data_IF_395677040529
#
_entry.id   IF_395677040529
#
_cell.length_a   1.000
_cell.length_b   1.000
_cell.length_c   1.000
_cell.angle_alpha   90.00
_cell.angle_beta   90.00
_cell.angle_gamma   90.00
#
_symmetry.space_group_name_H-M   'P 1'
#
loop_
_entity.id
_entity.type
_entity.pdbx_description
1 polymer ?
#
# COMPACT_ATOMS: atom_id res chain seq x y z
N UNK A 1 -28.32 15.17 80.44
CA UNK A 1 -29.37 14.55 79.97
C UNK A 1 -29.15 13.37 78.73
N UNK A 2 -29.25 12.59 79.65
CA UNK A 2 -30.48 10.99 79.30
C UNK A 2 -31.30 10.89 78.10
N UNK A 3 -31.34 9.71 77.74
CA UNK A 3 -31.36 8.26 77.77
C UNK A 3 -31.96 7.86 76.55
N UNK A 4 -31.27 6.29 76.38
CA UNK A 4 -31.26 5.58 76.82
C UNK A 4 -30.68 4.00 75.69
N UNK A 5 -29.85 2.79 76.46
CA UNK A 5 -29.84 1.83 75.66
C UNK A 5 -30.28 0.63 76.14
N UNK A 6 -30.44 -0.80 75.29
CA UNK A 6 -29.91 -1.65 75.70
C UNK A 6 -29.18 -2.99 74.78
N UNK A 7 -28.01 -3.70 74.79
CA UNK A 7 -27.65 -3.92 75.79
C UNK A 7 -27.67 -5.54 75.96
N UNK A 8 -27.26 -6.32 75.20
CA UNK A 8 -26.85 -7.62 75.55
C UNK A 8 -27.29 -8.77 74.95
N UNK A 9 -26.50 -9.56 74.34
CA UNK A 9 -25.42 -10.41 74.92
C UNK A 9 -24.93 -11.26 74.10
N UNK A 10 -23.61 -11.57 75.11
CA UNK A 10 -22.44 -12.36 74.27
C UNK A 10 -22.47 -14.11 74.20
N UNK A 11 -22.71 -14.98 73.29
CA UNK A 11 -21.71 -16.22 73.02
C UNK A 11 -21.46 -17.07 74.34
N UNK A 12 -21.78 -18.16 73.87
CA UNK A 12 -20.85 -19.25 73.78
C UNK A 12 -21.43 -20.73 72.71
N UNK A 13 -20.07 -20.97 72.03
CA UNK A 13 -19.26 -21.65 72.13
C UNK A 13 -19.63 -23.55 72.10
N UNK A 14 -19.27 -24.17 70.46
CA UNK A 14 -18.84 -25.01 70.28
C UNK A 14 -20.14 -26.37 70.16
N UNK A 15 -19.59 -27.68 69.75
CA UNK A 15 -18.16 -28.16 69.36
C UNK A 15 -18.24 -28.26 67.58
N UNK A 16 -17.02 -29.11 66.75
CA UNK A 16 -16.78 -29.50 66.05
C UNK A 16 -17.70 -31.27 66.10
N UNK A 17 -17.94 -31.16 65.06
CA UNK A 17 -17.81 -33.01 64.08
C UNK A 17 -18.19 -32.75 62.36
N UNK A 18 -16.90 -33.84 62.33
CA UNK A 18 -17.22 -34.11 60.83
C UNK A 18 -18.19 -34.81 60.06
N UNK A 19 -19.05 -34.81 58.99
CA UNK A 19 -19.88 -35.62 58.38
C UNK A 19 -20.01 -34.94 57.37
N UNK A 20 -19.70 -35.89 56.12
CA UNK A 20 -20.10 -35.78 55.23
C UNK A 20 -22.14 -35.75 54.73
N UNK A 21 -22.65 -35.05 54.72
CA UNK A 21 -24.07 -34.76 54.36
C UNK A 21 -24.46 -34.55 53.28
N UNK A 22 -24.25 -35.87 52.13
CA UNK A 22 -25.12 -35.60 51.03
C UNK A 22 -26.69 -35.86 51.64
N UNK A 23 -27.58 -34.94 51.26
CA UNK A 23 -28.87 -34.50 51.43
C UNK A 23 -29.68 -35.76 51.19
N UNK A 24 -29.48 -36.91 51.79
CA UNK A 24 -30.35 -37.92 51.71
C UNK A 24 -31.36 -37.78 52.44
N UNK A 25 -32.15 -36.60 52.70
CA UNK A 25 -33.76 -36.30 52.94
C UNK A 25 -33.97 -35.89 51.33
N UNK A 26 -33.99 -36.85 50.69
CA UNK A 26 -35.19 -36.33 49.57
C UNK A 26 -36.85 -35.57 49.79
N UNK A 27 -36.54 -34.79 50.27
CA UNK A 27 -37.75 -33.92 50.27
C UNK A 27 -38.67 -34.47 49.86
N UNK A 28 -40.10 -34.85 49.68
CA UNK A 28 -40.84 -35.05 49.25
C UNK A 28 -41.72 -34.19 48.53
N UNK A 29 -40.76 -34.37 47.59
CA UNK A 29 -40.95 -32.64 46.52
C UNK A 29 -42.85 -32.62 46.53
N UNK A 30 -43.46 -32.38 47.40
CA UNK A 30 -44.67 -31.41 47.03
C UNK A 30 -45.13 -31.34 45.55
N UNK A 31 -45.97 -31.72 45.13
CA UNK A 31 -46.58 -31.52 43.67
C UNK A 31 -47.10 -30.22 43.45
N UNK A 32 -46.46 -29.16 43.09
CA UNK A 32 -46.07 -28.09 43.28
C UNK A 32 -47.19 -27.56 42.16
N UNK A 33 -48.79 -26.92 41.99
CA UNK A 33 -49.09 -27.27 41.04
C UNK A 33 -48.78 -26.01 40.07
N UNK A 34 -47.85 -26.42 39.10
CA UNK A 34 -47.57 -25.78 38.06
C UNK A 34 -48.29 -24.83 37.41
N UNK A 35 -48.46 -23.92 37.35
CA UNK A 35 -49.12 -22.95 36.65
C UNK A 35 -49.17 -23.46 35.36
N UNK A 36 -49.87 -24.16 34.07
CA UNK A 36 -49.49 -24.45 32.62
C UNK A 36 -50.44 -22.88 32.06
N UNK A 37 -50.47 -22.12 32.73
CA UNK A 37 -51.04 -20.84 31.46
C UNK A 37 -49.82 -20.43 30.87
N UNK A 38 -49.65 -19.95 28.89
CA UNK A 38 -48.87 -19.46 28.29
C UNK A 38 -48.04 -18.20 29.00
N UNK A 39 -46.72 -18.35 29.04
CA UNK A 39 -45.92 -17.74 29.72
C UNK A 39 -45.95 -16.57 29.06
N UNK A 40 -45.72 -15.09 29.48
CA UNK A 40 -46.37 -13.72 28.81
C UNK A 40 -45.11 -13.30 28.53
N UNK A 41 -43.84 -14.06 28.71
CA UNK A 41 -42.12 -13.69 27.87
C UNK A 41 -41.74 -15.39 27.25
N UNK A 42 -41.39 -15.56 25.94
CA UNK A 42 -41.24 -16.85 25.70
C UNK A 42 -39.66 -16.95 25.72
N UNK A 43 -38.91 -17.94 26.02
CA UNK A 43 -37.46 -17.80 26.35
C UNK A 43 -36.82 -18.12 25.18
N UNK A 44 -36.09 -16.86 24.31
CA UNK A 44 -35.37 -16.76 23.07
C UNK A 44 -34.63 -17.36 22.82
N UNK A 45 -33.62 -18.03 21.64
CA UNK A 45 -32.25 -17.81 21.96
C UNK A 45 -31.51 -17.23 22.25
N UNK A 46 -31.50 -16.37 21.62
CA UNK A 46 -30.24 -14.77 22.28
C UNK A 46 -30.76 -14.74 23.98
N UNK A 47 -31.62 -14.80 24.36
CA UNK A 47 -31.84 -14.67 25.91
C UNK A 47 -30.81 -15.66 26.26
N UNK A 48 -31.08 -17.02 26.32
CA UNK A 48 -29.74 -17.94 25.81
C UNK A 48 -28.52 -18.26 25.84
N UNK A 49 -28.16 -17.08 24.87
CA UNK A 49 -26.94 -17.47 24.35
C UNK A 49 -26.47 -15.67 25.12
N UNK A 50 -27.47 -14.88 26.12
CA UNK A 50 -27.18 -13.54 26.39
C UNK A 50 -26.32 -14.21 27.85
N UNK A 51 -27.52 -14.94 28.77
CA UNK A 51 -27.17 -15.68 30.00
C UNK A 51 -26.30 -16.71 29.77
N UNK A 52 -25.76 -17.59 28.70
CA UNK A 52 -24.84 -18.26 29.11
C UNK A 52 -23.18 -16.90 28.58
N UNK A 53 -23.37 -15.95 28.12
CA UNK A 53 -22.33 -15.26 27.89
C UNK A 53 -21.98 -14.77 29.09
N UNK A 54 -23.59 -13.56 29.85
CA UNK A 54 -22.93 -13.32 31.43
C UNK A 54 -21.84 -14.21 31.94
N UNK A 55 -22.54 -15.54 32.24
CA UNK A 55 -22.13 -16.28 33.64
C UNK A 55 -20.44 -16.59 33.07
N UNK A 56 -20.18 -16.96 31.48
CA UNK A 56 -18.69 -16.96 31.16
C UNK A 56 -17.90 -15.47 31.85
N UNK A 57 -18.79 -14.04 31.20
CA UNK A 57 -18.01 -13.26 32.12
C UNK A 57 -18.11 -13.45 33.52
N UNK A 58 -18.71 -13.76 34.51
CA UNK A 58 -18.26 -13.96 35.59
C UNK A 58 -17.70 -14.82 35.83
N UNK A 59 -17.37 -16.07 35.42
CA UNK A 59 -16.40 -17.08 35.69
C UNK A 59 -14.66 -15.89 35.13
N UNK A 60 -14.60 -15.56 34.29
CA UNK A 60 -13.65 -14.76 34.01
C UNK A 60 -13.07 -13.13 34.20
N UNK A 61 -14.20 -12.88 35.40
CA UNK A 61 -13.86 -11.91 36.20
C UNK A 61 -13.73 -12.41 37.54
N UNK A 62 -12.82 -13.25 37.83
CA UNK A 62 -12.74 -13.37 39.13
C UNK A 62 -10.70 -13.58 38.87
N UNK A 63 -10.29 -12.01 38.31
CA UNK A 63 -9.32 -11.18 38.54
C UNK A 63 -8.66 -11.47 39.67
N UNK A 64 -7.91 -11.92 39.34
CA UNK A 64 -6.94 -12.28 40.58
C UNK A 64 -5.82 -11.52 41.37
N UNK A 65 -6.14 -11.14 42.48
CA UNK A 65 -6.42 -10.08 43.84
C UNK A 65 -4.90 -9.23 43.77
N UNK A 66 -4.66 -8.02 43.23
CA UNK A 66 -4.20 -7.01 42.94
C UNK A 66 -2.89 -6.96 44.30
N UNK A 67 -2.00 -8.18 44.09
CA UNK A 67 -0.90 -7.31 45.20
C UNK A 67 0.21 -6.75 44.33
N UNK A 68 0.61 -5.60 45.47
CA UNK A 68 1.44 -5.08 45.53
C UNK A 68 2.69 -5.72 45.75
N UNK A 69 3.63 -5.76 45.08
CA UNK A 69 4.61 -5.82 45.42
C UNK A 69 5.83 -4.44 46.35
N UNK A 70 6.31 -5.20 47.66
CA UNK A 70 6.28 -4.35 48.42
C UNK A 70 8.25 -4.29 48.72
N UNK A 71 8.72 -5.73 48.41
CA UNK A 71 10.73 -6.14 48.79
C UNK A 71 11.03 -6.30 46.80
N UNK A 72 12.26 -6.34 47.42
CA UNK A 72 12.80 -6.67 46.24
C UNK A 72 13.34 -8.22 45.98
N UNK A 73 12.88 -9.20 47.59
CA UNK A 73 12.79 -10.59 47.30
C UNK A 73 11.24 -11.16 46.48
N UNK A 74 10.08 -10.22 46.93
CA UNK A 74 8.87 -10.71 46.51
C UNK A 74 9.29 -9.78 44.61
N UNK A 75 9.73 -9.05 44.10
CA UNK A 75 9.72 -9.22 43.02
C UNK A 75 11.23 -9.93 42.18
N UNK A 76 11.34 -10.63 42.96
CA UNK A 76 12.25 -11.91 42.50
C UNK A 76 11.52 -13.27 42.36
N UNK A 77 11.20 -13.26 43.44
CA UNK A 77 9.87 -14.64 43.67
C UNK A 77 8.93 -13.85 42.26
N UNK A 78 8.33 -12.95 41.99
CA UNK A 78 7.63 -12.54 41.24
C UNK A 78 8.13 -12.97 39.73
N UNK A 79 9.32 -12.59 39.61
CA UNK A 79 9.86 -12.67 38.15
C UNK A 79 10.38 -14.61 38.15
N UNK A 80 10.66 -15.17 38.88
CA UNK A 80 10.91 -16.58 38.80
C UNK A 80 9.80 -17.16 38.39
N UNK A 81 8.62 -16.87 38.95
CA UNK A 81 7.25 -17.23 38.85
C UNK A 81 6.54 -16.85 37.37
N UNK A 82 6.71 -15.94 36.51
CA UNK A 82 6.69 -15.64 35.41
C UNK A 82 7.72 -15.98 34.12
N UNK A 83 8.80 -15.98 34.61
CA UNK A 83 9.77 -16.74 33.49
C UNK A 83 9.42 -18.32 33.54
N UNK A 84 8.84 -18.70 34.65
CA UNK A 84 8.43 -20.41 34.68
C UNK A 84 7.67 -20.44 34.32
N UNK A 85 6.36 -19.54 34.24
CA UNK A 85 4.96 -19.48 33.23
C UNK A 85 5.53 -19.38 31.62
N UNK A 86 6.08 -18.57 31.37
CA UNK A 86 7.08 -18.02 29.97
C UNK A 86 7.55 -19.62 29.29
N UNK A 87 8.70 -20.00 30.07
CA UNK A 87 9.43 -21.09 29.38
C UNK A 87 7.82 -22.50 29.31
N UNK A 88 7.68 -22.58 30.26
CA UNK A 88 6.67 -23.68 30.70
C UNK A 88 5.41 -23.38 29.26
N UNK A 89 5.14 -22.14 28.69
CA UNK A 89 4.82 -21.85 27.52
C UNK A 89 5.41 -22.26 26.16
N UNK A 90 6.67 -21.52 26.02
CA UNK A 90 7.69 -22.22 24.65
C UNK A 90 7.80 -23.32 25.24
N UNK A 91 7.64 -23.78 26.00
CA UNK A 91 8.19 -25.06 25.89
C UNK A 91 6.71 -26.00 24.92
N UNK A 92 5.56 -25.95 25.67
CA UNK A 92 4.65 -26.62 24.98
C UNK A 92 4.39 -25.84 23.63
N UNK A 93 4.87 -24.35 23.06
CA UNK A 93 4.50 -23.94 22.06
C UNK A 93 5.75 -23.15 21.42
N UNK A 94 6.23 -23.99 21.07
CA UNK A 94 7.50 -23.89 20.31
C UNK A 94 8.15 -22.85 19.13
N UNK A 95 7.25 -23.12 18.56
CA UNK A 95 6.93 -22.31 16.80
C UNK A 95 6.14 -20.71 17.25
N UNK A 96 5.17 -20.68 18.34
CA UNK A 96 4.39 -19.24 17.85
C UNK A 96 5.31 -17.92 18.56
N UNK A 97 5.68 -17.25 17.69
CA UNK A 97 6.57 -16.29 17.90
C UNK A 97 6.14 -15.24 18.63
N UNK A 98 4.33 -15.06 18.84
CA UNK A 98 3.72 -14.34 19.38
C UNK A 98 3.81 -14.22 20.83
N UNK A 99 4.28 -15.37 21.69
CA UNK A 99 4.87 -15.65 22.57
C UNK A 99 6.18 -15.12 22.94
N UNK A 100 7.34 -15.82 22.50
CA UNK A 100 8.45 -15.16 22.48
C UNK A 100 8.67 -13.75 22.52
N UNK A 101 7.80 -12.56 21.68
CA UNK A 101 7.87 -11.74 21.60
C UNK A 101 7.24 -11.15 22.96
N UNK A 102 6.35 -11.52 23.34
CA UNK A 102 5.26 -11.03 24.72
C UNK A 102 6.85 -11.44 25.58
N UNK A 103 7.47 -12.11 25.95
CA UNK A 103 8.31 -13.10 27.16
C UNK A 103 9.37 -11.87 27.13
N UNK A 104 9.88 -11.74 25.65
CA UNK A 104 11.32 -10.38 25.53
C UNK A 104 10.34 -9.09 26.08
N UNK A 105 9.38 -8.59 25.07
CA UNK A 105 8.63 -7.35 25.66
C UNK A 105 8.90 -7.31 27.46
N UNK A 106 8.14 -8.44 28.16
CA UNK A 106 8.24 -8.22 29.32
C UNK A 106 9.62 -8.28 30.26
N UNK A 107 10.43 -9.21 29.83
CA UNK A 107 11.86 -8.96 30.00
C UNK A 107 12.64 -7.38 30.01
N UNK A 108 12.12 -6.87 28.75
CA UNK A 108 12.81 -5.52 28.55
C UNK A 108 11.59 -4.42 29.31
N UNK A 109 10.74 -4.38 29.83
CA UNK A 109 10.07 -3.83 30.86
C UNK A 109 10.81 -4.08 31.99
N UNK A 110 11.14 -4.85 32.60
CA UNK A 110 11.67 -5.48 33.73
C UNK A 110 13.20 -4.74 33.82
N UNK A 111 13.89 -3.95 32.27
CA UNK A 111 15.02 -3.56 32.02
C UNK A 111 16.51 -4.52 32.29
N UNK A 112 15.98 -5.89 32.13
CA UNK A 112 16.46 -6.92 32.25
C UNK A 112 17.45 -7.10 30.86
N UNK A 113 18.02 -6.81 29.89
CA UNK A 113 18.14 -6.25 28.53
C UNK A 113 18.77 -7.43 27.84
N UNK A 114 19.85 -8.17 28.63
CA UNK A 114 20.61 -9.42 28.39
C UNK A 114 19.73 -10.48 28.09
N UNK A 115 18.93 -10.40 29.44
CA UNK A 115 18.09 -11.77 28.78
C UNK A 115 17.36 -11.31 27.95
N UNK A 116 16.67 -10.32 27.96
CA UNK A 116 15.63 -10.07 26.34
C UNK A 116 16.36 -10.93 25.01
N UNK A 117 17.81 -10.00 24.73
CA UNK A 117 18.57 -10.67 24.08
C UNK A 117 18.63 -12.05 23.85
N UNK A 118 19.06 -12.34 24.69
CA UNK A 118 18.95 -13.95 24.58
C UNK A 118 17.90 -14.83 24.51
N UNK A 119 16.38 -14.24 24.77
CA UNK A 119 15.72 -14.73 24.28
C UNK A 119 14.68 -14.31 23.07
N UNK A 120 15.11 -13.08 22.38
CA UNK A 120 15.20 -12.77 20.72
C UNK A 120 16.67 -13.97 20.32
N UNK A 121 17.81 -14.22 20.41
CA UNK A 121 18.68 -15.08 19.70
C UNK A 121 17.97 -16.26 20.04
N UNK A 122 17.60 -16.87 21.05
CA UNK A 122 16.85 -18.01 21.01
C UNK A 122 15.94 -18.08 20.04
N UNK A 123 14.83 -16.96 19.88
CA UNK A 123 13.52 -17.14 19.48
C UNK A 123 14.11 -17.45 17.78
N UNK A 124 14.97 -16.31 17.32
CA UNK A 124 15.76 -16.53 15.91
C UNK A 124 16.44 -17.82 15.44
N UNK A 125 16.47 -18.48 16.27
CA UNK A 125 17.14 -19.77 16.71
C UNK A 125 15.99 -21.14 15.68
N UNK A 126 14.46 -20.48 16.35
CA UNK A 126 13.17 -21.06 15.72
C UNK A 126 12.91 -20.41 14.39
N UNK A 127 12.88 -19.38 14.20
CA UNK A 127 12.45 -18.58 13.09
C UNK A 127 13.16 -17.21 12.89
N UNK A 128 14.19 -17.85 11.80
CA UNK A 128 14.50 -16.21 11.16
C UNK A 128 14.24 -15.92 9.95
N UNK A 129 12.76 -15.84 9.51
CA UNK A 129 12.92 -15.92 8.40
C UNK A 129 11.38 -14.47 9.20
N UNK A 130 10.83 -14.65 9.79
CA UNK A 130 9.74 -13.89 10.85
C UNK A 130 10.47 -12.35 10.76
N UNK A 131 10.02 -11.83 9.71
CA UNK A 131 10.16 -10.05 10.27
C UNK A 131 9.79 -9.29 11.28
N UNK A 132 8.65 -9.40 11.47
CA UNK A 132 8.14 -9.13 12.82
C UNK A 132 8.74 -9.59 14.38
N UNK A 133 9.62 -10.57 14.17
CA UNK A 133 10.63 -10.71 15.60
C UNK A 133 11.65 -10.00 15.20
N UNK A 134 12.46 -9.69 14.32
CA UNK A 134 13.42 -9.04 14.01
C UNK A 134 13.30 -7.40 14.01
N UNK A 135 12.15 -6.93 13.61
CA UNK A 135 11.57 -5.74 14.06
C UNK A 135 11.25 -5.37 15.47
N UNK A 136 10.57 -6.36 16.16
CA UNK A 136 10.14 -6.16 17.63
C UNK A 136 11.72 -5.94 18.33
N UNK A 137 12.97 -6.93 18.00
CA UNK A 137 14.37 -7.04 18.51
C UNK A 137 14.60 -5.57 18.60
N UNK A 138 14.98 -4.93 17.10
CA UNK A 138 15.73 -3.72 16.77
C UNK A 138 14.72 -2.46 17.51
N UNK A 139 13.37 -2.36 17.66
CA UNK A 139 12.50 -1.57 18.41
C UNK A 139 12.86 -1.45 19.74
N UNK A 140 13.47 -2.83 20.42
CA UNK A 140 13.66 -2.44 21.89
C UNK A 140 15.19 -2.26 21.87
N UNK A 141 16.15 -2.37 20.93
CA UNK A 141 17.12 -1.77 20.84
C UNK A 141 17.64 -0.26 20.75
N UNK A 142 16.79 0.36 19.70
CA UNK A 142 16.55 1.19 19.14
C UNK A 142 15.72 2.41 20.36
N UNK A 143 14.50 1.22 21.28
CA UNK A 143 14.34 2.90 22.68
C UNK A 143 14.74 2.95 23.69
N UNK A 144 15.94 1.93 23.86
CA UNK A 144 17.02 1.59 25.49
C UNK A 144 18.10 2.54 24.59
N UNK A 145 18.34 2.75 23.54
CA UNK A 145 19.62 4.12 22.92
C UNK A 145 20.94 2.86 22.52
N UNK A 146 20.47 1.63 22.55
CA UNK A 146 21.90 0.94 22.51
C UNK A 146 22.15 0.83 20.51
N UNK A 147 22.75 1.69 20.07
CA UNK A 147 23.12 1.84 18.97
C UNK A 147 23.70 0.93 18.45
N UNK A 148 25.18 0.78 19.33
CA UNK A 148 25.70 -0.12 18.12
C UNK A 148 25.55 -1.69 17.79
N UNK A 149 24.53 -2.07 19.03
CA UNK A 149 23.70 -3.27 19.14
C UNK A 149 22.62 -3.30 17.96
N UNK A 150 21.95 -2.11 17.93
CA UNK A 150 21.25 -1.95 16.60
C UNK A 150 21.91 -1.83 15.20
N UNK A 151 22.79 -1.54 14.96
CA UNK A 151 23.78 -1.18 13.95
C UNK A 151 24.07 -2.85 13.51
N UNK A 152 24.55 -3.47 14.13
CA UNK A 152 25.16 -5.06 14.18
C UNK A 152 23.78 -5.82 13.60
N UNK A 153 22.56 -5.70 14.21
CA UNK A 153 20.99 -6.53 14.21
C UNK A 153 20.77 -6.03 12.43
N UNK A 154 20.66 -4.71 12.10
CA UNK A 154 20.49 -4.76 10.73
C UNK A 154 21.60 -4.84 10.09
N UNK A 155 22.90 -5.03 10.28
CA UNK A 155 23.70 -5.30 9.51
C UNK A 155 23.10 -7.29 9.19
N UNK A 156 23.50 -7.83 10.28
CA UNK A 156 22.87 -8.88 10.54
C UNK A 156 21.30 -9.39 9.52
N UNK A 157 20.50 -8.52 8.99
CA UNK A 157 19.22 -8.94 8.77
C UNK A 157 19.55 -8.44 7.61
N UNK A 158 20.25 -7.43 6.98
CA UNK A 158 20.24 -7.03 5.84
C UNK A 158 21.34 -8.30 4.91
N UNK A 159 22.35 -8.88 5.92
CA UNK A 159 23.09 -10.31 5.31
C UNK A 159 21.92 -11.15 4.79
N UNK A 160 20.83 -11.69 6.06
CA UNK A 160 20.02 -12.47 5.80
C UNK A 160 18.93 -12.11 5.03
N UNK A 161 18.12 -11.68 5.21
CA UNK A 161 16.81 -11.09 4.34
C UNK A 161 17.39 -9.78 3.56
N UNK A 162 18.02 -10.02 2.26
CA UNK A 162 18.25 -9.01 1.23
C UNK A 162 16.97 -8.24 0.67
N UNK A 163 15.92 -9.23 0.54
CA UNK A 163 14.89 -8.79 -0.50
C UNK A 163 13.75 -8.42 0.53
N UNK A 164 14.44 -8.14 1.50
CA UNK A 164 13.16 -7.64 2.56
C UNK A 164 13.72 -5.95 2.85
N UNK A 165 13.10 -5.09 1.70
CA UNK A 165 13.18 -3.62 1.48
C UNK A 165 13.07 -2.83 2.66
N UNK A 166 11.99 -3.03 3.27
CA UNK A 166 11.81 -2.81 5.31
C UNK A 166 12.65 -2.29 5.99
N UNK A 167 13.92 -3.56 6.10
CA UNK A 167 14.79 -3.22 6.69
C UNK A 167 15.75 -2.48 6.47
N UNK A 168 16.02 -2.36 5.00
CA UNK A 168 16.94 -1.47 4.35
C UNK A 168 16.48 -0.35 4.75
N UNK A 169 15.32 0.03 4.65
CA UNK A 169 14.50 1.73 4.82
C UNK A 169 15.13 1.92 6.25
N UNK A 170 14.86 0.93 6.86
CA UNK A 170 14.55 1.44 8.59
C UNK A 170 16.15 1.23 9.05
N UNK A 171 17.10 1.02 8.25
CA UNK A 171 18.29 0.82 8.70
C UNK A 171 18.95 2.16 8.20
N UNK A 172 18.76 2.94 7.05
CA UNK A 172 19.01 3.60 6.37
C UNK A 172 18.43 5.46 7.08
N UNK A 173 17.46 5.28 7.85
CA UNK A 173 16.69 5.84 8.36
C UNK A 173 16.61 6.07 9.67
N UNK A 174 17.70 4.91 10.53
CA UNK A 174 18.48 4.95 11.73
C UNK A 174 19.55 5.82 11.20
N UNK A 175 20.79 5.59 10.46
CA UNK A 175 21.48 6.25 10.73
C UNK A 175 21.49 7.88 10.07
N UNK A 176 20.38 8.08 9.45
CA UNK A 176 20.03 9.01 9.55
C UNK A 176 20.15 10.38 9.96
N UNK A 177 19.08 9.43 10.86
CA UNK A 177 18.69 10.16 12.50
C UNK A 177 19.49 10.24 13.29
N UNK A 178 20.59 9.69 13.15
CA UNK A 178 22.20 9.92 14.09
C UNK A 178 22.81 10.84 13.04
N UNK A 179 22.74 11.41 12.08
CA UNK A 179 23.75 12.23 11.24
C UNK A 179 24.80 11.87 10.57
N UNK A 180 24.72 10.51 10.29
CA UNK A 180 25.50 9.68 10.22
C UNK A 180 25.23 9.63 8.17
N UNK A 181 25.09 10.90 7.43
CA UNK A 181 24.93 10.48 6.02
C UNK A 181 26.12 9.65 5.09
N UNK A 182 26.97 9.58 5.76
CA UNK A 182 27.91 8.68 5.07
C UNK A 182 27.81 6.95 4.84
N UNK A 183 27.37 6.57 6.85
CA UNK A 183 26.94 5.41 6.50
C UNK A 183 25.93 5.27 6.04
N UNK A 184 24.83 6.05 5.79
CA UNK A 184 23.23 6.26 5.20
C UNK A 184 23.77 5.28 4.00
N UNK A 185 24.95 6.56 3.00
CA UNK A 185 24.94 5.97 1.56
C UNK A 185 25.62 4.38 1.88
N UNK A 186 26.64 4.06 2.41
CA UNK A 186 27.48 3.00 2.18
C UNK A 186 25.98 1.54 2.28
N UNK A 187 25.00 1.93 3.46
CA UNK A 187 23.74 1.04 3.34
C UNK A 187 22.70 1.10 2.14
N UNK A 188 22.86 2.54 1.21
CA UNK A 188 22.34 2.18 0.25
C UNK A 188 22.95 1.88 -0.86
N UNK A 189 24.07 1.96 -1.01
CA UNK A 189 24.94 1.85 -2.23
C UNK A 189 24.77 -0.41 -2.17
N UNK A 190 25.04 -0.86 -0.72
CA UNK A 190 25.16 -1.84 -0.84
C UNK A 190 23.73 -2.77 -0.99
N UNK A 191 22.65 -2.11 -0.49
CA UNK A 191 21.58 -2.37 -1.15
C UNK A 191 20.94 -1.81 -2.44
N UNK A 192 21.73 -1.24 -3.58
CA UNK A 192 21.77 -1.28 -4.84
C UNK A 192 22.52 -2.46 -5.61
N UNK A 193 23.61 -2.89 -4.88
CA UNK A 193 24.38 -4.41 -5.20
C UNK A 193 22.71 -5.62 -5.66
N UNK A 194 21.72 -5.85 -4.84
CA UNK A 194 20.97 -6.20 -4.59
C UNK A 194 19.91 -6.06 -5.65
N UNK A 195 19.97 -4.84 -6.41
CA UNK A 195 18.82 -3.80 -7.62
C UNK A 195 17.26 -4.28 -7.04
N UNK A 196 16.51 -3.22 -6.08
CA UNK A 196 15.85 -3.36 -5.09
C UNK A 196 14.87 -2.64 -5.90
N UNK A 197 13.49 -2.96 -6.03
CA UNK A 197 12.43 -2.47 -6.23
C UNK A 197 12.91 -0.75 -6.81
N UNK A 198 12.05 -0.40 -7.40
CA UNK A 198 11.90 1.07 -8.14
C UNK A 198 11.80 1.82 -6.59
N UNK A 199 10.90 1.69 -5.54
CA UNK A 199 10.98 2.38 -4.56
C UNK A 199 12.14 2.60 -3.57
N UNK A 200 12.97 1.42 -3.77
CA UNK A 200 14.26 1.64 -3.13
C UNK A 200 15.26 2.48 -3.78
N UNK A 201 15.07 2.86 -5.38
CA UNK A 201 15.87 3.93 -5.95
C UNK A 201 14.93 5.25 -5.43
N UNK A 202 14.07 5.51 -5.61
CA UNK A 202 13.57 6.64 -5.41
C UNK A 202 13.40 6.96 -3.57
N UNK A 203 13.57 6.13 -2.68
CA UNK A 203 14.35 6.18 -1.89
C UNK A 203 15.58 7.13 -1.47
N UNK A 204 16.94 6.38 -2.46
CA UNK A 204 18.26 7.01 -1.93
C UNK A 204 18.11 8.33 -3.06
N UNK A 205 17.13 8.70 -3.97
CA UNK A 205 16.86 10.15 -4.56
C UNK A 205 16.77 10.74 -3.39
N UNK A 206 15.52 10.85 -2.99
CA UNK A 206 15.27 11.36 -2.17
C UNK A 206 16.18 11.83 -0.62
N UNK A 207 16.97 10.93 -0.42
CA UNK A 207 17.99 10.81 0.95
C UNK A 207 18.91 12.01 0.04
N UNK A 208 19.53 11.55 -0.80
CA UNK A 208 20.51 12.95 -1.80
C UNK A 208 20.26 14.29 -1.78
N UNK A 209 18.42 14.13 -2.07
CA UNK A 209 17.74 15.60 -2.40
C UNK A 209 17.68 16.29 -0.43
N UNK A 210 17.66 15.44 0.11
CA UNK A 210 17.46 16.14 1.40
C UNK A 210 18.73 16.42 1.91
N UNK A 211 20.24 15.25 1.40
CA UNK A 211 21.76 15.78 1.67
C UNK A 211 22.20 16.94 1.27
N UNK A 212 21.02 17.39 0.08
CA UNK A 212 21.43 18.57 -0.72
C UNK A 212 22.21 18.36 -1.96
N UNK A 213 22.95 17.23 -2.00
CA UNK A 213 24.25 16.71 -3.19
C UNK A 213 23.18 16.23 -4.69
N UNK A 214 22.74 16.75 -5.30
CA UNK A 214 22.51 17.52 -6.32
C UNK A 214 23.33 16.16 -7.90
N UNK A 215 24.30 16.46 -7.96
CA UNK A 215 24.90 15.97 -8.57
C UNK A 215 25.54 13.98 -8.45
N UNK A 216 25.36 13.93 -6.88
CA UNK A 216 25.12 12.39 -6.91
C UNK A 216 24.01 11.82 -7.19
N UNK A 217 22.63 12.61 -6.65
CA UNK A 217 21.38 12.07 -6.52
C UNK A 217 21.14 11.84 -8.06
N UNK A 218 21.49 12.66 -9.41
CA UNK A 218 22.17 12.79 -11.06
C UNK A 218 22.50 11.41 -11.26
N UNK A 219 24.06 11.14 -10.76
CA UNK A 219 24.57 9.60 -11.16
C UNK A 219 23.90 8.40 -10.19
N UNK A 220 22.99 8.85 -9.31
CA UNK A 220 21.97 7.50 -9.13
C UNK A 220 20.84 7.38 -9.77
N UNK A 221 20.34 8.03 -10.23
CA UNK A 221 19.29 8.42 -11.65
C UNK A 221 19.72 7.83 -12.95
N UNK A 222 21.12 8.23 -13.27
CA UNK A 222 22.00 7.51 -14.15
C UNK A 222 21.99 5.77 -14.44
N UNK A 223 22.03 5.45 -13.04
CA UNK A 223 22.43 4.28 -12.61
C UNK A 223 20.93 3.47 -12.30
N UNK A 224 20.15 4.21 -12.32
CA UNK A 224 18.58 3.69 -12.10
C UNK A 224 17.93 3.81 -13.51
N UNK A 225 18.00 4.77 -14.32
CA UNK A 225 18.03 4.25 -16.10
C UNK A 225 18.39 3.15 -16.11
N UNK A 226 19.81 3.13 -16.30
CA UNK A 226 20.62 1.88 -16.73
C UNK A 226 19.95 0.66 -16.21
N UNK A 227 19.68 0.07 -14.81
CA UNK A 227 19.16 -0.83 -14.24
C UNK A 227 17.75 -1.29 -14.41
N UNK A 228 16.94 0.16 -14.91
CA UNK A 228 15.55 -0.33 -15.13
C UNK A 228 15.13 0.80 -15.79
N UNK A 229 15.14 0.79 -17.33
CA UNK A 229 14.65 1.32 -18.55
C UNK A 229 13.30 0.86 -18.27
N UNK A 230 12.35 2.11 -18.05
CA UNK A 230 11.39 1.77 -17.96
C UNK A 230 10.81 3.59 -17.84
N UNK A 231 9.26 4.19 -18.78
CA UNK A 231 8.62 4.68 -19.17
C UNK A 231 8.64 5.75 -17.18
N UNK A 232 8.06 4.92 -16.56
CA UNK A 232 7.85 5.53 -15.21
C UNK A 232 9.34 6.05 -14.63
N UNK A 233 10.34 5.35 -14.85
CA UNK A 233 11.68 5.78 -14.82
C UNK A 233 11.90 6.86 -14.92
N UNK A 234 11.76 7.24 -16.48
CA UNK A 234 12.40 8.56 -17.34
C UNK A 234 11.21 9.51 -16.66
N UNK A 235 9.77 9.44 -16.41
CA UNK A 235 8.99 10.68 -16.33
C UNK A 235 9.13 10.53 -14.73
N UNK A 236 9.93 10.36 -13.92
CA UNK A 236 10.43 10.25 -12.28
C UNK A 236 12.01 11.35 -12.68
N UNK A 237 12.82 11.03 -13.25
CA UNK A 237 13.65 11.67 -13.90
C UNK A 237 13.37 13.09 -14.30
N UNK A 238 12.78 13.13 -15.07
CA UNK A 238 12.01 14.17 -15.98
C UNK A 238 11.55 15.38 -14.82
N UNK A 239 10.32 14.69 -13.99
CA UNK A 239 10.13 15.64 -12.76
C UNK A 239 11.06 15.61 -11.37
N UNK A 240 11.96 15.73 -11.49
CA UNK A 240 13.36 15.78 -10.66
C UNK A 240 13.94 17.03 -11.30
N UNK A 241 14.64 16.33 -12.43
CA UNK A 241 15.23 17.94 -13.27
C UNK A 241 14.15 19.38 -13.28
N UNK A 242 12.72 19.26 -13.43
CA UNK A 242 11.76 20.07 -13.66
C UNK A 242 11.87 20.86 -11.94
N UNK A 243 11.93 20.14 -11.07
CA UNK A 243 11.61 20.56 -9.55
C UNK A 243 13.53 21.71 -9.61
N UNK A 244 14.38 21.14 -9.61
CA UNK A 244 15.52 21.72 -9.41
C UNK A 244 16.11 22.62 -10.73
N UNK A 245 15.28 23.13 -11.81
CA UNK A 245 15.16 23.75 -12.85
C UNK A 245 15.58 23.64 -14.11
N UNK A 246 16.37 22.43 -13.66
CA UNK A 246 17.38 22.20 -15.03
C UNK A 246 16.79 21.84 -16.26
N UNK A 247 16.24 22.70 -16.79
CA UNK A 247 15.22 22.31 -18.26
C UNK A 247 15.85 21.80 -19.35
N UNK A 248 17.33 22.16 -19.75
CA UNK A 248 17.91 21.57 -20.63
C UNK A 248 18.41 19.80 -20.63
N UNK A 249 18.83 19.62 -19.12
CA UNK A 249 18.39 17.77 -18.71
C UNK A 249 17.13 17.19 -18.86
N UNK A 250 16.31 17.92 -18.18
CA UNK A 250 15.10 17.10 -18.24
C UNK A 250 14.51 16.90 -19.94
N UNK A 251 15.01 18.20 -21.32
CA UNK A 251 14.63 17.57 -22.36
C UNK A 251 15.72 16.17 -22.69
N UNK A 252 16.86 16.20 -22.70
CA UNK A 252 18.06 15.53 -22.66
C UNK A 252 17.71 13.84 -21.96
N UNK A 253 16.85 13.94 -21.22
CA UNK A 253 16.12 13.06 -20.49
C UNK A 253 14.73 12.74 -21.45
N UNK A 254 13.93 13.14 -21.88
CA UNK A 254 13.12 12.68 -22.13
C UNK A 254 13.24 12.06 -23.71
N UNK A 255 14.61 13.10 -24.58
CA UNK A 255 14.92 12.35 -25.76
C UNK A 255 15.90 11.16 -25.57
N UNK A 256 16.43 10.98 -24.58
CA UNK A 256 17.00 9.62 -24.03
C UNK A 256 15.98 8.43 -23.87
N UNK A 257 14.79 9.08 -23.21
CA UNK A 257 13.89 7.99 -23.07
C UNK A 257 12.99 7.57 -24.76
N UNK A 258 13.18 7.98 -25.81
CA UNK A 258 12.65 8.23 -26.97
C UNK A 258 13.73 7.03 -27.98
N UNK A 259 15.09 7.43 -26.98
CA UNK A 259 16.09 6.47 -27.84
C UNK A 259 16.27 5.33 -27.24
N UNK A 260 16.05 5.18 -26.09
CA UNK A 260 16.17 3.81 -25.26
C UNK A 260 14.99 2.86 -24.59
N UNK A 261 13.92 3.09 -25.20
CA UNK A 261 12.41 2.71 -25.26
C UNK A 261 12.38 2.29 -26.42
N UNK A 262 11.41 0.69 -26.34
CA UNK A 262 11.34 0.08 -27.55
C UNK A 262 10.12 0.82 -27.67
N UNK A 263 9.19 1.00 -29.44
CA UNK A 263 8.45 1.80 -29.49
C UNK A 263 6.80 1.26 -29.26
N UNK A 264 7.29 -0.14 -28.66
CA UNK A 264 5.81 -1.05 -28.18
C UNK A 264 5.67 -0.56 -26.45
N UNK A 265 6.40 0.66 -25.82
CA UNK A 265 6.54 0.23 -24.72
C UNK A 265 6.86 2.16 -24.10
N UNK A 266 6.11 2.66 -25.06
CA UNK A 266 6.15 3.91 -24.87
C UNK A 266 4.60 4.59 -25.07
N UNK A 267 4.26 4.66 -23.53
CA UNK A 267 2.56 5.19 -23.78
C UNK A 267 2.31 6.41 -24.05
N UNK A 268 1.21 6.84 -24.34
CA UNK A 268 0.83 7.89 -24.01
C UNK A 268 0.08 9.56 -23.37
N UNK A 269 0.51 7.97 -22.09
CA UNK A 269 1.08 9.27 -20.76
C UNK A 269 2.65 9.62 -20.96
N UNK A 270 3.45 9.04 -21.31
CA UNK A 270 4.92 9.63 -21.27
C UNK A 270 4.80 11.03 -22.77
N UNK A 271 4.25 10.81 -23.81
CA UNK A 271 3.71 11.98 -25.01
C UNK A 271 3.14 13.04 -23.81
N UNK A 272 2.31 13.03 -23.18
CA UNK A 272 1.04 13.75 -22.59
C UNK A 272 1.99 14.78 -21.47
N UNK A 273 2.91 13.83 -21.72
CA UNK A 273 3.97 14.52 -19.68
C UNK A 273 5.39 15.18 -20.23
N UNK A 274 5.82 15.11 -21.56
CA UNK A 274 6.79 15.58 -22.63
C UNK A 274 5.90 16.90 -23.45
N UNK A 275 5.01 16.75 -23.78
CA UNK A 275 4.20 17.72 -24.05
C UNK A 275 3.59 18.89 -22.78
N UNK A 276 3.11 18.61 -21.85
CA UNK A 276 2.42 19.18 -20.68
C UNK A 276 3.77 19.79 -20.18
N UNK A 277 5.14 19.41 -20.54
CA UNK A 277 6.88 19.96 -19.82
C UNK A 277 7.02 20.95 -20.91
N UNK A 278 6.94 21.09 -21.97
CA UNK A 278 7.19 21.83 -23.00
C UNK A 278 6.33 23.07 -23.35
N UNK A 279 4.83 22.99 -22.69
CA UNK A 279 3.65 23.54 -22.74
C UNK A 279 4.36 24.60 -21.16
N UNK A 280 4.56 24.49 -20.13
CA UNK A 280 5.08 24.99 -19.36
C UNK A 280 6.67 25.63 -19.52
N UNK A 281 7.23 25.63 -20.45
CA UNK A 281 8.49 25.94 -20.69
C UNK A 281 8.28 26.90 -21.92
N UNK A 282 6.84 26.79 -22.49
CA UNK A 282 6.51 27.92 -23.40
C UNK A 282 7.14 27.74 -24.48
N UNK A 283 7.40 26.62 -25.13
CA UNK A 283 7.85 25.93 -26.44
C UNK A 283 6.98 25.58 -27.03
N UNK A 284 6.14 26.35 -27.54
CA UNK A 284 5.11 25.84 -28.20
C UNK A 284 5.18 25.00 -29.89
N UNK A 285 6.22 25.78 -30.46
CA UNK A 285 6.17 25.09 -32.07
C UNK A 285 6.60 23.41 -31.46
N UNK A 286 7.82 23.37 -30.39
CA UNK A 286 7.97 22.15 -29.90
C UNK A 286 6.92 20.84 -29.06
N UNK A 287 6.35 21.41 -28.66
CA UNK A 287 5.23 20.74 -28.37
C UNK A 287 4.11 20.77 -29.40
N UNK A 288 4.02 20.76 -30.14
CA UNK A 288 3.83 20.71 -31.71
C UNK A 288 4.28 19.55 -32.37
N UNK A 289 5.31 19.75 -32.14
CA UNK A 289 6.14 18.44 -32.50
C UNK A 289 5.95 17.09 -31.85
N UNK A 290 6.38 17.12 -30.90
CA UNK A 290 6.18 16.29 -30.22
C UNK A 290 4.46 15.94 -29.98
N UNK A 291 3.75 16.61 -29.66
CA UNK A 291 2.01 15.49 -30.37
C UNK A 291 1.86 15.38 -31.78
N UNK A 292 2.76 15.66 -33.23
CA UNK A 292 2.72 14.96 -34.17
C UNK A 292 3.70 13.89 -33.80
N UNK A 293 4.87 13.54 -33.66
CA UNK A 293 5.63 12.02 -33.10
C UNK A 293 5.03 11.66 -32.11
N UNK A 294 4.42 11.78 -31.31
CA UNK A 294 3.56 10.74 -30.13
C UNK A 294 2.24 10.16 -31.42
N UNK A 295 1.68 10.85 -32.72
CA UNK A 295 0.51 10.15 -33.16
C UNK A 295 1.10 9.48 -34.51
N UNK A 296 1.88 9.85 -35.06
CA UNK A 296 2.49 8.90 -36.02
C UNK A 296 3.39 7.39 -34.73
N UNK A 297 3.99 7.27 -33.98
CA UNK A 297 4.57 6.45 -33.43
C UNK A 297 3.23 5.22 -32.56
N UNK A 298 1.98 6.34 -31.99
CA UNK A 298 1.16 5.39 -31.58
C UNK A 298 0.20 4.85 -32.28
N UNK A 299 -0.64 3.97 -32.39
CA UNK A 299 -1.57 3.18 -32.96
C UNK A 299 -2.98 3.99 -32.84
N UNK A 300 -3.31 4.26 -33.85
CA UNK A 300 -4.48 5.27 -33.54
C UNK A 300 -5.77 5.11 -32.63
N UNK A 301 -5.98 3.62 -32.59
CA UNK A 301 -7.34 3.38 -32.29
C UNK A 301 -7.04 3.51 -30.21
N UNK A 302 -6.07 3.69 -29.66
CA UNK A 302 -5.92 4.10 -28.36
C UNK A 302 -5.25 5.31 -27.65
N UNK A 303 -5.27 6.43 -28.83
CA UNK A 303 -4.78 7.38 -28.68
C UNK A 303 -5.74 8.85 -28.43
N UNK A 304 -7.05 8.32 -27.89
CA UNK A 304 -8.27 9.03 -27.62
C UNK A 304 -7.87 10.63 -26.63
N UNK A 305 -7.14 9.98 -25.47
CA UNK A 305 -6.81 11.15 -24.90
C UNK A 305 -5.70 12.18 -25.48
N UNK A 306 -4.82 11.51 -25.84
CA UNK A 306 -3.83 11.81 -27.21
C UNK A 306 -4.30 13.59 -27.84
N UNK A 307 -5.33 12.99 -28.93
CA UNK A 307 -6.55 13.56 -29.51
C UNK A 307 -7.29 15.03 -29.23
N UNK A 308 -7.46 14.39 -27.56
CA UNK A 308 -8.34 15.53 -26.71
C UNK A 308 -7.33 16.54 -26.64
N UNK A 309 -6.39 15.99 -25.82
CA UNK A 309 -5.86 16.80 -25.26
C UNK A 309 -4.58 17.65 -26.19
N UNK A 310 -4.49 17.55 -27.25
CA UNK A 310 -3.87 17.91 -28.50
C UNK A 310 -4.83 18.95 -29.46
N UNK A 311 -5.95 18.75 -28.98
CA UNK A 311 -6.92 19.32 -29.32
C UNK A 311 -7.08 20.95 -28.50
N UNK A 312 -7.12 20.48 -27.02
CA UNK A 312 -7.02 21.42 -25.60
C UNK A 312 -5.70 22.44 -25.75
N UNK A 313 -4.43 21.78 -26.92
CA UNK A 313 -3.55 22.94 -26.28
C UNK A 313 -3.45 23.64 -27.87
N UNK A 314 -4.02 22.96 -29.18
CA UNK A 314 -3.75 23.55 -30.28
C UNK A 314 -5.09 25.18 -30.00
N UNK A 315 -6.44 24.93 -29.18
CA UNK A 315 -7.14 25.58 -28.90
C UNK A 315 -6.77 26.84 -27.82
N UNK A 316 -5.52 26.42 -26.85
CA UNK A 316 -5.08 27.72 -26.41
C UNK A 316 -3.43 28.41 -27.35
N UNK A 317 -2.94 27.81 -27.90
CA UNK A 317 -1.88 28.06 -28.31
C UNK A 317 -1.64 27.32 -30.02
N UNK A 318 -2.85 26.95 -30.74
CA UNK A 318 -2.35 27.21 -32.19
C UNK A 318 -3.28 28.24 -33.21
N UNK A 319 -3.02 28.20 -34.46
CA UNK A 319 -3.31 29.26 -35.41
C UNK A 319 -5.21 28.12 -35.92
N UNK A 320 -5.85 28.72 -36.29
CA UNK A 320 -7.03 28.46 -36.80
C UNK A 320 -7.27 27.42 -37.75
N UNK A 321 -6.03 27.47 -38.63
CA UNK A 321 -6.01 26.56 -40.10
C UNK A 321 -5.76 25.10 -39.09
N UNK A 322 -4.49 25.09 -38.03
CA UNK A 322 -3.84 24.09 -37.45
C UNK A 322 -5.05 23.36 -36.42
N UNK A 323 -6.17 24.13 -36.13
CA UNK A 323 -6.82 23.23 -35.49
C UNK A 323 -8.09 22.84 -36.41
N UNK A 324 -8.27 23.12 -37.21
CA UNK A 324 -9.22 21.99 -38.39
C UNK A 324 -8.73 21.63 -39.14
N UNK A 325 -7.29 21.17 -39.38
CA UNK A 325 -6.38 20.18 -40.04
C UNK A 325 -6.82 18.97 -38.99
N UNK A 326 -6.19 18.88 -37.61
CA UNK A 326 -6.19 17.81 -36.63
C UNK A 326 -7.65 17.19 -36.29
N UNK A 327 -8.78 17.89 -35.90
CA UNK A 327 -10.05 18.20 -35.96
C UNK A 327 -10.73 16.99 -37.01
N UNK A 328 -10.39 17.85 -38.29
CA UNK A 328 -10.78 17.16 -39.39
C UNK A 328 -9.81 15.84 -39.83
N UNK A 329 -8.68 15.45 -39.15
CA UNK A 329 -8.10 14.36 -39.71
C UNK A 329 -8.67 13.23 -38.63
N UNK A 330 -8.60 13.45 -37.00
CA UNK A 330 -9.30 12.21 -36.64
C UNK A 330 -10.87 12.39 -37.33
N UNK A 331 -11.81 13.33 -37.38
CA UNK A 331 -13.21 12.55 -38.16
C UNK A 331 -13.02 11.98 -39.24
N UNK A 332 -12.03 12.23 -40.01
CA UNK A 332 -11.88 10.87 -41.35
C UNK A 332 -10.94 9.76 -40.89
N UNK A 333 -10.13 9.38 -39.70
CA UNK A 333 -10.32 7.83 -38.75
C UNK A 333 -11.20 7.58 -38.53
N UNK A 334 -12.01 8.32 -38.00
CA UNK A 334 -12.95 7.45 -37.19
C UNK A 334 -14.30 7.04 -38.26
N UNK A 335 -14.55 8.07 -39.59
CA UNK A 335 -15.10 7.57 -40.42
C UNK A 335 -14.77 5.82 -41.16
N UNK A 336 -13.67 6.13 -41.56
CA UNK A 336 -13.00 5.54 -41.93
C UNK A 336 -12.70 4.16 -41.18
N UNK A 337 -12.83 4.07 -40.25
CA UNK A 337 -13.04 3.21 -38.80
C UNK A 337 -14.83 2.26 -38.92
N UNK A 338 -15.46 3.22 -39.14
CA UNK A 338 -17.21 3.10 -39.07
C UNK A 338 -17.19 2.23 -40.66
N UNK A 339 -16.77 2.73 -41.99
CA UNK A 339 -16.56 2.19 -42.82
C UNK A 339 -15.73 0.95 -42.94
N UNK A 340 -14.93 0.74 -42.05
CA UNK A 340 -14.38 -0.83 -42.45
C UNK A 340 -15.16 -1.84 -41.54
N UNK A 341 -15.96 -1.21 -40.57
CA UNK A 341 -16.95 -2.12 -39.86
C UNK A 341 -18.07 -2.38 -40.28
N UNK A 342 -18.53 -1.28 -41.23
CA UNK A 342 -19.76 -1.19 -41.79
C UNK A 342 -19.86 -0.18 -42.76
N UNK A 343 -19.26 -1.02 -44.13
CA UNK A 343 -19.39 -0.63 -45.56
C UNK A 343 -20.74 0.08 -46.07
N UNK A 344 -21.67 -0.66 -45.88
CA UNK A 344 -22.87 -0.28 -46.36
C UNK A 344 -23.61 1.08 -45.34
N UNK A 345 -22.93 1.77 -44.78
CA UNK A 345 -23.41 2.71 -43.83
C UNK A 345 -23.13 4.31 -44.69
N UNK A 346 -24.51 4.42 -45.77
CA UNK A 346 -24.29 5.55 -46.82
C UNK A 346 -24.64 6.97 -45.82
N UNK A 347 -24.91 7.12 -44.89
CA UNK A 347 -24.79 8.33 -44.05
C UNK A 347 -23.31 8.84 -43.77
N UNK A 348 -22.80 7.63 -43.11
CA UNK A 348 -21.52 7.78 -42.97
C UNK A 348 -20.40 8.19 -44.57
N UNK A 349 -20.69 7.98 -45.40
CA UNK A 349 -19.65 7.89 -46.87
C UNK A 349 -20.67 9.31 -46.97
N UNK A 350 -22.00 10.08 -47.02
CA UNK A 350 -22.00 11.23 -47.14
C UNK A 350 -21.23 12.27 -46.46
N UNK A 351 -21.46 11.61 -44.88
CA UNK A 351 -20.70 12.85 -44.11
C UNK A 351 -19.38 12.70 -44.05
N UNK A 352 -18.52 11.68 -44.41
CA UNK A 352 -17.31 11.45 -45.26
C UNK A 352 -16.80 12.35 -46.51
N UNK A 353 -17.73 12.65 -47.37
CA UNK A 353 -17.84 13.10 -48.49
C UNK A 353 -17.66 14.63 -48.60
N UNK A 354 -19.12 14.63 -47.60
CA UNK A 354 -18.78 16.09 -47.43
C UNK A 354 -17.58 17.09 -46.63
N UNK A 355 -16.89 16.40 -45.90
CA UNK A 355 -15.60 16.56 -45.43
C UNK A 355 -14.53 17.17 -45.87
N UNK A 356 -14.26 15.82 -46.88
CA UNK A 356 -13.31 16.26 -47.79
C UNK A 356 -13.42 17.25 -48.73
N UNK A 357 -14.58 17.39 -49.38
CA UNK A 357 -15.56 18.89 -49.73
C UNK A 357 -14.77 19.85 -48.94
N UNK A 358 -15.33 19.98 -47.64
CA UNK A 358 -14.41 20.80 -47.29
C UNK A 358 -12.76 21.48 -47.08
N UNK A 359 -12.01 20.19 -47.15
CA UNK A 359 -10.53 20.12 -47.47
C UNK A 359 -10.50 20.25 -48.75
N UNK A 360 -10.67 20.83 -50.00
CA UNK A 360 -10.38 20.90 -51.20
C UNK A 360 -9.77 20.15 -52.28
N UNK A 361 -9.20 18.73 -51.47
CA UNK A 361 -8.21 18.08 -52.05
C UNK A 361 -8.80 16.96 -52.93
N UNK A 362 -9.02 17.81 -54.16
CA UNK A 362 -9.83 16.94 -55.40
C UNK A 362 -9.41 15.64 -55.54
N UNK A 363 -8.16 15.08 -55.80
CA UNK A 363 -8.02 13.68 -56.11
C UNK A 363 -8.25 12.57 -54.61
N UNK A 364 -8.45 13.10 -53.55
CA UNK A 364 -8.63 12.55 -52.69
C UNK A 364 -10.31 12.63 -52.25
N UNK A 365 -11.12 13.49 -52.96
CA UNK A 365 -12.24 14.03 -52.86
C UNK A 365 -12.98 12.48 -53.94
N UNK A 366 -12.67 12.57 -55.03
CA UNK A 366 -12.22 11.41 -56.27
C UNK A 366 -11.98 10.26 -55.81
N UNK A 367 -11.16 9.73 -54.90
CA UNK A 367 -10.75 8.90 -54.36
C UNK A 367 -11.77 7.59 -53.42
N UNK A 368 -12.26 9.31 -52.46
CA UNK A 368 -13.66 8.57 -51.64
C UNK A 368 -14.90 8.41 -52.50
N UNK A 369 -14.99 9.22 -53.64
CA UNK A 369 -16.53 8.76 -54.09
C UNK A 369 -16.45 7.54 -55.26
N UNK A 370 -15.38 6.99 -55.46
CA UNK A 370 -15.00 5.99 -56.16
C UNK A 370 -15.14 5.10 -55.36
N UNK A 371 -14.83 4.80 -54.22
CA UNK A 371 -14.87 3.98 -53.06
C UNK A 371 -16.23 4.13 -52.10
N UNK A 372 -16.87 4.80 -52.51
CA UNK A 372 -18.40 5.05 -52.32
C UNK A 372 -19.26 4.11 -53.28
N UNK A 373 -18.94 4.86 -54.59
CA UNK A 373 -19.60 3.83 -56.11
C UNK A 373 -19.02 2.50 -55.88
N UNK A 374 -18.36 1.69 -55.52
CA UNK A 374 -17.68 0.85 -55.67
C UNK A 374 -18.90 -0.05 -54.86
N UNK A 375 -19.50 0.57 -53.59
CA UNK A 375 -20.04 -0.09 -52.42
C UNK A 375 -21.88 0.01 -52.88
N UNK A 376 -22.11 0.00 -54.10
CA UNK A 376 -23.65 -0.33 -54.54
C UNK A 376 -24.70 -0.91 -53.67
N UNK A 377 -25.55 -0.08 -53.22
CA UNK A 377 -26.86 -0.66 -52.44
C UNK A 377 -27.18 -2.18 -53.47
N UNK A 378 -27.56 -3.22 -52.78
CA UNK A 378 -28.02 -4.89 -53.04
C UNK A 378 -29.44 -4.21 -53.32
N UNK A 379 -30.17 -3.17 -52.71
CA UNK A 379 -31.74 -3.02 -52.53
C UNK A 379 -31.88 -1.65 -53.14
N UNK A 380 -32.57 -1.14 -54.10
CA UNK A 380 -33.10 0.04 -54.42
C UNK A 380 -33.87 1.23 -53.26
N UNK A 381 -34.62 0.12 -52.97
CA UNK A 381 -35.75 0.90 -51.78
C UNK A 381 -34.65 1.47 -50.21
N UNK A 382 -34.66 2.96 -50.88
CA UNK A 382 -34.22 3.90 -49.74
C UNK A 382 -34.34 4.10 -48.21
N UNK A 383 -35.82 3.07 -47.48
CA UNK A 383 -35.81 2.54 -46.25
C UNK A 383 -34.78 1.88 -45.94
N UNK A 384 -33.82 1.12 -46.61
CA UNK A 384 -32.94 0.22 -46.14
C UNK A 384 -31.51 0.62 -46.08
N UNK A 385 -31.27 1.98 -46.47
CA UNK A 385 -30.07 3.30 -46.19
C UNK A 385 -30.51 3.72 -45.27
N UNK A 386 -29.83 3.10 -44.11
CA UNK A 386 -30.14 3.60 -42.66
C UNK A 386 -29.49 4.71 -42.79
N UNK A 387 -30.89 5.89 -41.94
CA UNK A 387 -30.35 7.06 -41.13
C UNK A 387 -29.58 6.90 -40.15
#
# INVERSE_FOLDING_TARGET
MASNIPAGALRQQGPESAGGNYPLHRSRKMMEVKNKMPAPVQITAEQLLREAVDRQLDDLSQIRPQQRIVDEEELQQYRVRKRKEFEDTLRRQRHHIGTWIKYAEWEAAQKEFRRARSVFERALNVDFQNTTLWLKYIEMESKNKFINSCRNLYDRVCLLLPRQEQFWFKYAHMEELLGNYAGARNVFERWMEWNPSDKGWMLYIHFEERCKELDRARKVFERYLSNRPSQESFLRFCKFEERHRQIPRARAGFEKAIELLPEDMLDEHFFLKFAQFEERQRETERAKVIYQQALEQLPKGESDLLYEKYVTFQKQFGDKEGIEDTVLSKRVFVYEEELHGHPLNYDCWIDYIRLEESRGDIDKIRNVYERALANVPPVLEKRFWKR
#
